data_IF_509960607917
#
_entry.id   IF_509960607917
#
_cell.length_a   1.000
_cell.length_b   1.000
_cell.length_c   1.000
_cell.angle_alpha   90.00
_cell.angle_beta   90.00
_cell.angle_gamma   90.00
#
_symmetry.space_group_name_H-M   'P 1'
#
loop_
_entity.id
_entity.type
_entity.pdbx_description
1 polymer ?
#
# COMPACT_ATOMS: atom_id res chain seq x y z
N UNK A 1 -3.84 18.31 -10.92
CA UNK A 1 -5.37 17.77 -11.32
C UNK A 1 -5.07 16.73 -11.33
N UNK A 2 -5.97 15.58 -10.96
CA UNK A 2 -6.44 13.94 -11.19
C UNK A 2 -7.02 14.04 -12.49
N UNK A 3 -6.05 13.25 -13.39
CA UNK A 3 -6.28 13.00 -14.76
C UNK A 3 -7.53 12.44 -15.17
N UNK A 4 -8.92 12.44 -14.71
CA UNK A 4 -10.19 11.83 -14.64
C UNK A 4 -10.12 10.85 -15.59
N UNK A 5 -10.09 11.06 -16.98
CA UNK A 5 -10.23 10.10 -18.61
C UNK A 5 -9.33 8.87 -18.28
N UNK A 6 -8.35 9.31 -17.47
CA UNK A 6 -6.96 8.28 -17.62
C UNK A 6 -7.82 6.82 -16.57
N UNK A 7 -8.06 8.06 -14.99
CA UNK A 7 -8.67 6.87 -14.31
C UNK A 7 -9.63 5.74 -14.54
N UNK A 8 -10.89 6.75 -15.37
CA UNK A 8 -11.76 6.15 -15.71
C UNK A 8 -11.76 4.66 -16.79
N UNK A 9 -10.49 4.83 -17.73
CA UNK A 9 -9.46 4.28 -18.97
C UNK A 9 -8.80 3.37 -17.82
N UNK A 10 -8.17 3.02 -16.90
CA UNK A 10 -8.00 2.04 -16.27
C UNK A 10 -8.34 1.48 -15.47
N UNK A 11 -9.56 1.98 -14.88
CA UNK A 11 -10.34 0.61 -13.91
C UNK A 11 -10.88 -0.30 -14.71
N UNK A 12 -11.19 -0.66 -15.35
CA UNK A 12 -11.12 -2.17 -16.16
C UNK A 12 -10.41 -3.20 -15.95
N UNK A 13 -8.62 -2.29 -16.03
CA UNK A 13 -8.06 -3.09 -16.53
C UNK A 13 -7.88 -3.43 -14.66
N UNK A 14 -7.53 -2.64 -13.95
CA UNK A 14 -7.45 -2.85 -12.25
C UNK A 14 -8.21 -3.35 -11.70
N UNK A 15 -9.37 -3.65 -11.92
CA UNK A 15 -10.72 -4.48 -11.36
C UNK A 15 -10.49 -5.95 -12.12
N UNK A 16 -10.35 -5.56 -12.88
CA UNK A 16 -10.18 -7.41 -13.46
C UNK A 16 -8.94 -7.85 -12.86
N UNK A 17 -7.60 -6.99 -12.93
CA UNK A 17 -6.71 -7.56 -12.17
C UNK A 17 -7.08 -8.29 -10.37
N UNK A 18 -8.00 -7.14 -9.62
CA UNK A 18 -8.22 -7.67 -8.88
C UNK A 18 -9.49 -8.52 -8.85
N UNK A 19 -10.03 -8.94 -9.79
CA UNK A 19 -10.75 -10.05 -9.55
C UNK A 19 -10.20 -11.10 -9.97
N UNK A 20 -9.00 -11.07 -10.33
CA UNK A 20 -8.31 -12.49 -10.96
C UNK A 20 -7.43 -12.57 -9.35
N UNK A 21 -7.33 -12.22 -8.61
CA UNK A 21 -6.83 -12.36 -7.11
C UNK A 21 -8.14 -13.05 -6.33
N UNK A 22 -9.42 -12.28 -6.51
CA UNK A 22 -10.41 -12.71 -5.85
C UNK A 22 -10.97 -14.09 -5.96
N UNK A 23 -10.84 -14.34 -7.54
CA UNK A 23 -11.23 -16.07 -8.09
C UNK A 23 -10.12 -16.94 -7.47
N UNK A 24 -9.35 -16.60 -7.26
CA UNK A 24 -7.79 -17.21 -6.83
C UNK A 24 -8.47 -17.87 -4.98
N UNK A 25 -9.15 -16.74 -4.43
CA UNK A 25 -9.27 -16.36 -2.86
C UNK A 25 -10.39 -17.83 -3.02
N UNK A 26 -11.26 -17.54 -4.03
CA UNK A 26 -12.59 -18.34 -3.79
C UNK A 26 -12.51 -19.87 -4.05
N UNK A 27 -11.60 -19.82 -4.91
CA UNK A 27 -11.30 -21.32 -5.36
C UNK A 27 -10.17 -22.14 -3.83
N UNK A 28 -9.07 -21.35 -3.65
CA UNK A 28 -8.59 -21.61 -1.93
C UNK A 28 -9.33 -22.34 -1.16
N UNK A 29 -10.95 -20.91 -0.52
CA UNK A 29 -11.45 -21.54 0.23
C UNK A 29 -12.64 -22.85 -0.03
N UNK A 30 -12.68 -22.67 -1.64
CA UNK A 30 -13.48 -23.89 -1.44
C UNK A 30 -12.92 -24.83 -1.47
N UNK A 31 -11.49 -25.46 -1.90
CA UNK A 31 -10.65 -26.95 -1.30
C UNK A 31 -10.62 -26.63 -0.12
N UNK A 32 -10.58 -25.79 0.81
CA UNK A 32 -9.55 -26.37 1.91
C UNK A 32 -11.34 -26.56 2.76
N UNK A 33 -12.55 -26.35 2.43
CA UNK A 33 -13.73 -27.03 2.76
C UNK A 33 -13.85 -28.52 2.65
N UNK A 34 -12.99 -28.81 1.42
CA UNK A 34 -13.23 -30.56 0.82
C UNK A 34 -11.95 -31.31 1.09
N UNK A 35 -10.95 -31.18 2.03
CA UNK A 35 -9.81 -32.03 1.80
C UNK A 35 -9.14 -32.42 2.63
N UNK A 36 -9.00 -33.66 2.42
CA UNK A 36 -8.18 -34.82 2.81
C UNK A 36 -6.62 -34.49 2.43
N UNK A 37 -5.86 -34.66 2.99
CA UNK A 37 -4.15 -33.89 3.30
C UNK A 37 -3.94 -34.49 2.33
N UNK A 38 -3.46 -33.84 1.23
CA UNK A 38 -2.27 -33.58 0.32
C UNK A 38 -1.33 -32.67 0.14
N UNK A 39 -0.31 -32.32 0.80
CA UNK A 39 0.61 -31.33 0.46
C UNK A 39 0.54 -30.79 -0.90
N UNK A 40 -0.17 -29.85 -1.26
CA UNK A 40 0.46 -29.28 -2.52
C UNK A 40 1.26 -28.68 -2.71
N UNK A 41 2.58 -28.65 -3.28
CA UNK A 41 3.07 -27.93 -3.97
C UNK A 41 2.85 -27.05 -4.08
N UNK A 42 3.11 -25.42 -3.32
CA UNK A 42 2.82 -24.26 -3.32
C UNK A 42 3.40 -23.42 -5.19
N UNK A 43 2.75 -23.28 -6.06
CA UNK A 43 3.02 -22.91 -7.27
C UNK A 43 3.31 -21.64 -7.10
N UNK A 44 4.50 -21.33 -7.33
CA UNK A 44 5.40 -19.76 -7.44
C UNK A 44 4.20 -18.88 -7.48
N UNK A 45 4.54 -17.93 -6.88
CA UNK A 45 3.68 -16.94 -7.66
C UNK A 45 4.39 -15.85 -8.13
N UNK A 46 3.51 -14.92 -9.38
CA UNK A 46 4.67 -13.61 -10.15
C UNK A 46 3.87 -12.47 -9.63
N UNK A 47 3.18 -12.30 -8.41
CA UNK A 47 2.17 -11.37 -8.50
C UNK A 47 3.01 -10.01 -8.33
N UNK A 48 3.87 -9.95 -7.15
CA UNK A 48 4.74 -9.45 -6.75
C UNK A 48 5.72 -8.91 -7.84
N UNK A 49 6.13 -9.18 -8.16
CA UNK A 49 7.29 -9.15 -9.69
C UNK A 49 6.36 -8.58 -10.65
N UNK A 50 5.28 -9.12 -10.75
CA UNK A 50 4.47 -7.90 -12.23
C UNK A 50 3.61 -6.81 -11.51
N UNK A 51 3.51 -6.73 -10.65
CA UNK A 51 3.23 -5.34 -9.71
C UNK A 51 4.13 -4.43 -9.65
N UNK A 52 5.68 -5.28 -9.54
CA UNK A 52 6.99 -3.98 -9.17
C UNK A 52 6.80 -3.85 -10.59
N UNK A 53 7.47 -4.46 -11.91
CA UNK A 53 7.19 -4.16 -12.93
C UNK A 53 6.22 -2.85 -13.90
N UNK A 54 4.87 -3.04 -13.30
CA UNK A 54 3.87 -1.99 -13.43
C UNK A 54 3.90 -0.88 -12.56
N UNK A 55 4.58 -0.73 -11.13
CA UNK A 55 4.72 0.33 -10.45
C UNK A 55 6.10 1.06 -11.46
N UNK A 56 7.29 0.57 -11.78
CA UNK A 56 8.51 1.24 -12.02
C UNK A 56 7.96 1.96 -13.72
N UNK A 57 6.91 1.03 -14.12
CA UNK A 57 7.05 1.83 -15.68
C UNK A 57 5.87 3.11 -15.55
N UNK A 58 4.92 2.63 -14.91
CA UNK A 58 3.92 3.60 -14.62
C UNK A 58 4.68 5.16 -13.75
N UNK A 59 5.51 4.84 -13.05
CA UNK A 59 6.06 5.42 -11.87
C UNK A 59 7.18 6.50 -12.85
N UNK A 60 8.15 5.98 -13.82
CA UNK A 60 8.60 6.41 -14.90
C UNK A 60 7.78 7.58 -15.86
N UNK A 61 6.56 7.15 -15.95
CA UNK A 61 5.71 8.26 -17.03
C UNK A 61 5.30 9.51 -15.87
N UNK A 62 4.66 9.47 -15.07
CA UNK A 62 4.23 9.98 -13.54
C UNK A 62 4.27 9.36 -12.09
N UNK A 63 4.62 9.36 -11.53
CA UNK A 63 4.79 8.79 -9.88
C UNK A 63 3.40 8.84 -9.00
N UNK A 64 2.75 10.45 -9.76
CA UNK A 64 2.05 11.47 -9.45
C UNK A 64 0.29 10.33 -9.83
N UNK A 65 -0.01 10.74 -10.85
CA UNK A 65 -0.54 10.32 -12.02
C UNK A 65 -0.71 8.54 -11.30
N UNK A 66 0.24 7.73 -11.36
CA UNK A 66 -0.12 6.25 -11.16
C UNK A 66 -0.77 6.31 -9.45
N UNK A 67 0.04 6.96 -8.67
CA UNK A 67 -0.61 6.96 -7.30
C UNK A 67 -2.26 7.46 -6.80
N UNK A 68 -2.71 8.24 -8.04
CA UNK A 68 -4.11 8.59 -7.67
C UNK A 68 -5.15 7.28 -8.71
N UNK A 69 -4.38 6.46 -9.22
CA UNK A 69 -5.38 5.43 -10.09
C UNK A 69 -6.76 4.07 -8.20
N UNK A 70 -7.24 4.10 -8.97
CA UNK A 70 -8.12 3.64 -8.47
C UNK A 70 -8.07 1.90 -8.28
N UNK A 71 -7.70 1.61 -6.92
CA UNK A 71 -7.54 0.29 -6.21
C UNK A 71 -7.73 0.19 -4.89
N UNK A 72 -7.24 -1.05 -4.63
CA UNK A 72 -7.21 -1.24 -2.73
C UNK A 72 -5.99 -0.99 -2.11
N UNK A 73 -4.88 -0.41 -2.99
CA UNK A 73 -3.86 0.02 -2.49
C UNK A 73 -2.92 -0.48 -1.50
N UNK A 74 -2.95 0.47 -0.11
CA UNK A 74 -2.83 0.26 1.06
C UNK A 74 -3.44 -0.61 2.26
N UNK A 75 -4.92 0.23 1.90
CA UNK A 75 -6.38 -0.61 2.30
C UNK A 75 -6.39 -2.22 2.11
N UNK A 76 -5.71 -2.56 0.85
CA UNK A 76 -5.82 -3.88 0.14
C UNK A 76 -5.18 -5.07 1.16
N UNK A 77 -3.68 -4.02 0.92
CA UNK A 77 -2.69 -4.72 1.86
C UNK A 77 -2.71 -5.22 3.42
N UNK A 78 -3.33 -3.98 3.86
CA UNK A 78 -3.89 -4.55 5.57
C UNK A 78 -5.03 -5.92 5.53
N UNK A 79 -6.31 -5.49 4.95
CA UNK A 79 -6.95 -6.50 4.42
C UNK A 79 -6.45 -8.25 4.27
N UNK A 80 -5.30 -7.95 3.44
CA UNK A 80 -4.72 -8.91 2.80
C UNK A 80 -3.72 -9.92 3.97
N UNK A 81 -3.22 -8.89 4.52
CA UNK A 81 -2.14 -9.32 5.39
C UNK A 81 -3.19 -9.76 6.73
N UNK A 82 -4.03 -9.24 7.49
CA UNK A 82 -4.54 -9.51 9.00
C UNK A 82 -6.07 -9.83 8.91
N UNK A 83 -6.41 -10.01 7.85
CA UNK A 83 -8.05 -9.87 7.10
C UNK A 83 -8.46 -11.76 7.58
N UNK A 84 -9.33 -12.32 7.50
CA UNK A 84 -10.33 -13.46 7.86
C UNK A 84 -10.39 -13.87 5.98
N UNK A 85 -10.22 -14.92 6.25
CA UNK A 85 -10.83 -15.13 4.51
C UNK A 85 -12.05 -14.93 4.22
N UNK A 86 -13.43 -14.72 4.55
CA UNK A 86 -14.62 -13.86 4.88
C UNK A 86 -14.16 -12.83 4.23
N UNK A 87 -13.48 -12.03 5.24
CA UNK A 87 -13.12 -10.40 5.31
C UNK A 87 -12.55 -10.16 4.10
N UNK A 88 -11.57 -10.83 3.84
CA UNK A 88 -10.84 -10.24 2.19
C UNK A 88 -11.36 -10.60 1.07
N UNK A 89 -12.55 -11.46 1.33
CA UNK A 89 -13.90 -11.56 0.60
C UNK A 89 -14.89 -10.64 0.18
N UNK A 90 -15.27 -10.32 1.45
CA UNK A 90 -16.27 -9.24 1.37
C UNK A 90 -15.90 -7.97 1.36
N UNK A 91 -14.65 -7.90 1.59
CA UNK A 91 -14.06 -6.41 1.57
C UNK A 91 -13.39 -6.36 -0.09
N UNK A 92 -12.22 -6.75 -0.32
CA UNK A 92 -11.67 -7.12 -1.80
C UNK A 92 -12.91 -7.15 -2.67
N UNK A 93 -14.05 -7.78 -2.74
CA UNK A 93 -14.84 -7.26 -3.99
C UNK A 93 -15.01 -5.96 -4.39
N UNK A 94 -15.29 -5.21 -3.44
CA UNK A 94 -15.95 -3.97 -4.11
C UNK A 94 -14.89 -3.58 -5.17
N UNK A 95 -13.27 -3.65 -4.68
CA UNK A 95 -12.16 -2.90 -5.88
C UNK A 95 -12.18 -3.89 -7.11
N UNK A 96 -13.34 -5.33 -7.39
CA UNK A 96 -12.95 -6.13 -8.73
C UNK A 96 -14.10 -5.79 -9.19
N UNK A 97 -15.79 -5.71 -8.66
CA UNK A 97 -16.66 -5.29 -9.16
C UNK A 97 -17.49 -4.49 -9.40
N UNK A 98 -18.12 -3.91 -10.08
CA UNK A 98 -18.66 -2.63 -9.97
C UNK A 98 -18.20 -1.94 -11.19
N UNK A 99 -19.50 -1.09 -11.92
CA UNK A 99 -18.73 -0.07 -12.85
C UNK A 99 -17.64 1.26 -12.69
N UNK A 100 -18.07 2.24 -11.72
CA UNK A 100 -17.06 2.63 -10.72
C UNK A 100 -15.89 2.41 -10.36
N UNK A 101 -15.34 3.49 -10.31
CA UNK A 101 -13.86 3.56 -9.52
C UNK A 101 -14.03 3.55 -8.19
N UNK A 102 -13.21 3.13 -7.38
CA UNK A 102 -13.66 2.65 -6.19
C UNK A 102 -11.83 2.59 -5.33
N UNK A 103 -11.44 3.17 -3.94
CA UNK A 103 -10.03 3.64 -3.45
C UNK A 103 -10.15 2.88 -2.41
N UNK A 104 -9.48 2.47 -1.80
CA UNK A 104 -9.17 2.00 -0.39
C UNK A 104 -7.44 2.84 -0.08
N UNK A 105 -7.97 2.56 1.29
CA UNK A 105 -6.54 3.59 2.05
C UNK A 105 -6.52 3.13 3.32
N UNK A 106 -5.43 3.50 3.95
CA UNK A 106 -4.93 3.11 5.17
C UNK A 106 -4.23 4.49 6.11
N UNK A 107 -4.83 4.33 6.99
CA UNK A 107 -4.66 5.62 8.16
C UNK A 107 -3.85 5.23 9.41
N UNK A 108 -2.87 5.19 9.53
CA UNK A 108 -1.78 5.19 10.79
C UNK A 108 -1.52 6.06 11.59
N UNK A 109 -0.62 7.14 10.87
CA UNK A 109 0.36 8.33 10.95
C UNK A 109 -0.86 9.34 11.93
N UNK A 110 -0.57 9.75 12.62
CA UNK A 110 -0.75 10.90 13.47
C UNK A 110 -0.13 11.95 14.30
N UNK A 111 -0.76 13.28 14.34
CA UNK A 111 0.23 13.81 14.71
C UNK A 111 1.60 14.04 15.51
N UNK A 112 1.08 13.86 16.07
CA UNK A 112 1.94 12.96 17.41
C UNK A 112 2.95 11.61 17.06
N UNK A 113 2.50 10.89 16.22
CA UNK A 113 2.61 9.30 15.86
C UNK A 113 3.20 9.34 14.54
N UNK A 114 4.31 9.64 14.18
CA UNK A 114 4.94 9.24 12.47
C UNK A 114 5.48 7.96 12.84
N UNK A 115 7.28 8.22 12.90
CA UNK A 115 7.97 7.12 12.88
C UNK A 115 7.79 5.76 14.13
N UNK A 116 7.49 6.44 15.39
CA UNK A 116 7.09 5.67 16.56
C UNK A 116 5.75 5.46 16.58
N UNK A 117 4.73 4.32 15.89
CA UNK A 117 3.65 3.86 15.81
C UNK A 117 2.84 3.23 17.23
N UNK A 118 4.00 3.25 18.37
CA UNK A 118 3.61 2.58 19.30
C UNK A 118 2.82 3.97 20.28
N UNK A 119 3.17 5.36 19.79
CA UNK A 119 2.72 6.57 20.16
C UNK A 119 1.29 7.15 19.82
N UNK A 120 0.63 6.28 18.78
CA UNK A 120 -0.89 6.56 18.76
C UNK A 120 -1.66 6.71 19.29
N UNK A 121 -2.78 7.82 19.63
CA UNK A 121 -3.39 8.50 20.10
C UNK A 121 -5.00 7.99 19.98
N UNK A 122 -5.13 7.51 18.53
CA UNK A 122 -6.62 7.01 18.35
C UNK A 122 -7.05 5.71 19.36
N UNK A 123 -7.85 5.90 19.59
CA UNK A 123 -8.74 5.01 20.50
C UNK A 123 -10.07 4.12 19.81
N UNK A 124 -10.06 2.40 20.05
CA UNK A 124 -11.24 1.96 19.61
C UNK A 124 -11.63 1.29 20.82
N UNK A 125 -12.80 1.46 21.37
CA UNK A 125 -13.51 0.98 22.21
C UNK A 125 -15.04 0.08 21.80
N UNK A 126 -14.59 -0.92 22.67
CA UNK A 126 -16.34 -1.50 21.87
C UNK A 126 -17.46 -1.53 22.98
N UNK A 127 -18.53 -1.32 22.41
CA UNK A 127 -19.97 -0.94 22.86
C UNK A 127 -20.71 -2.43 22.40
N UNK A 128 -20.85 -3.00 24.02
CA UNK A 128 -21.57 -4.32 24.41
C UNK A 128 -22.91 -4.62 24.15
N UNK A 129 -23.70 -3.09 24.02
CA UNK A 129 -25.38 -2.63 24.08
C UNK A 129 -24.83 -2.59 22.79
N UNK A 130 -24.44 -2.27 21.46
CA UNK A 130 -25.08 -1.75 20.35
C UNK A 130 -23.90 -2.37 19.35
N UNK A 131 -23.27 -3.93 19.86
CA UNK A 131 -22.77 -4.51 19.09
C UNK A 131 -21.67 -3.94 18.27
N UNK A 132 -21.06 -2.85 18.44
CA UNK A 132 -20.22 -1.96 17.53
C UNK A 132 -19.16 -1.35 17.77
N UNK A 133 -17.92 -0.96 17.95
CA UNK A 133 -16.76 0.16 17.85
C UNK A 133 -16.59 1.24 17.76
N UNK A 134 -16.64 2.22 18.44
CA UNK A 134 -16.26 3.81 18.61
C UNK A 134 -14.89 4.04 18.66
N UNK A 135 -15.07 4.46 17.51
CA UNK A 135 -13.63 5.13 16.98
C UNK A 135 -13.11 6.76 17.64
N UNK A 136 -12.08 7.51 18.05
CA UNK A 136 -12.13 8.65 18.51
C UNK A 136 -10.35 8.87 18.10
N UNK A 137 -10.58 9.87 17.33
CA UNK A 137 -9.01 9.94 17.14
C UNK A 137 -8.47 11.37 15.84
N UNK A 138 -7.21 11.43 15.39
CA UNK A 138 -6.76 12.08 14.66
C UNK A 138 -6.07 11.46 13.71
N UNK A 139 -6.06 11.02 12.20
CA UNK A 139 -5.06 10.66 11.14
C UNK A 139 -4.79 11.78 10.30
N UNK A 140 -3.43 11.66 9.85
CA UNK A 140 -2.62 12.60 8.91
C UNK A 140 -2.08 11.56 7.57
N UNK A 141 -1.58 12.33 6.23
CA UNK A 141 -0.83 11.64 5.49
C UNK A 141 -1.99 10.51 5.24
N UNK A 142 -3.19 10.44 5.10
CA UNK A 142 -3.82 9.31 4.53
C UNK A 142 -3.76 9.43 3.06
N UNK A 143 -3.39 8.87 2.36
CA UNK A 143 -3.48 8.62 0.71
C UNK A 143 -4.32 7.98 0.51
N UNK A 144 -4.97 8.39 -0.46
CA UNK A 144 -6.59 8.17 -1.66
C UNK A 144 -7.81 8.44 -0.65
N UNK A 145 -7.89 9.13 1.37
CA UNK A 145 -8.26 8.94 2.23
C UNK A 145 -9.77 9.37 1.70
N UNK A 146 -10.04 10.88 1.28
CA UNK A 146 -10.42 11.56 0.33
C UNK A 146 -11.13 10.59 -0.92
N UNK A 147 -10.67 10.33 -1.64
CA UNK A 147 -11.19 9.63 -2.74
C UNK A 147 -11.60 8.54 -2.03
N UNK A 148 -11.70 7.69 -1.00
CA UNK A 148 -12.29 6.68 -0.35
C UNK A 148 -13.18 6.84 0.39
N UNK A 149 -13.08 7.83 0.80
CA UNK A 149 -14.72 8.05 1.69
C UNK A 149 -15.53 8.79 1.47
N UNK A 150 -15.45 10.40 0.51
CA UNK A 150 -16.36 11.34 -0.13
C UNK A 150 -16.48 10.81 -1.69
N UNK A 151 -15.96 10.54 -2.31
CA UNK A 151 -15.65 10.32 -4.24
C UNK A 151 -16.58 8.98 -4.21
N UNK A 152 -16.09 7.98 -3.66
CA UNK A 152 -16.12 6.48 -3.45
C UNK A 152 -16.95 5.76 -2.77
N UNK A 153 -17.00 4.91 -2.91
CA UNK A 153 -17.95 3.56 -2.06
C UNK A 153 -16.52 2.50 -1.54
N UNK A 154 -15.70 3.47 -1.49
CA UNK A 154 -14.54 3.00 -0.54
C UNK A 154 -14.02 2.67 0.80
N UNK A 155 -13.17 2.58 1.71
CA UNK A 155 -12.66 2.35 2.86
C UNK A 155 -11.50 2.74 3.03
N UNK A 156 -11.23 3.15 4.38
CA UNK A 156 -9.67 3.01 5.03
C UNK A 156 -9.81 2.43 6.09
N UNK A 157 -8.70 1.64 6.04
CA UNK A 157 -8.06 0.82 7.22
C UNK A 157 -7.45 1.65 8.35
N UNK A 158 -8.26 1.91 9.29
CA UNK A 158 -7.39 2.61 10.49
C UNK A 158 -6.75 2.24 11.71
N UNK A 159 -5.81 2.30 11.89
CA UNK A 159 -5.08 1.66 13.13
C UNK A 159 -5.33 2.47 14.06
N UNK A 160 -5.65 1.81 15.06
CA UNK A 160 -6.48 2.42 16.46
C UNK A 160 -6.01 1.19 17.58
N UNK A 161 -5.97 1.76 18.93
CA UNK A 161 -5.45 1.34 20.50
C UNK A 161 -6.76 0.74 20.80
N UNK A 162 -6.72 -1.13 21.09
CA UNK A 162 -8.12 -1.43 22.13
C UNK A 162 -7.12 -1.20 23.57
N UNK A 163 -6.23 -1.46 23.84
CA UNK A 163 -5.53 -1.63 24.80
C UNK A 163 -5.11 -0.74 25.19
N UNK A 164 -4.33 0.63 25.87
CA UNK A 164 -2.73 1.35 25.45
C UNK A 164 -1.82 0.54 26.60
N UNK A 165 -2.05 -0.16 27.45
CA UNK A 165 -1.51 -1.05 28.47
C UNK A 165 -0.83 -1.67 27.61
N UNK A 166 -0.93 -2.46 26.96
CA UNK A 166 -0.44 -3.31 25.88
C UNK A 166 0.54 -3.08 24.74
N UNK A 167 0.54 -1.81 24.62
CA UNK A 167 1.50 -1.08 24.14
C UNK A 167 0.92 -1.38 22.49
N UNK A 168 1.75 -1.54 21.50
CA UNK A 168 2.22 -1.94 20.36
C UNK A 168 0.77 -3.45 20.09
N UNK A 169 0.99 -4.34 21.23
CA UNK A 169 -0.05 -5.61 20.84
C UNK A 169 -1.51 -5.20 21.42
N UNK A 170 -1.90 -3.88 21.45
CA UNK A 170 -3.29 -3.02 21.73
C UNK A 170 -3.60 -2.84 20.34
N UNK A 171 -2.70 -2.30 19.01
CA UNK A 171 -3.07 -1.64 18.27
C UNK A 171 -3.93 -2.73 17.13
N UNK A 172 -5.04 -2.14 17.10
CA UNK A 172 -5.82 -3.29 15.81
C UNK A 172 -6.51 -2.20 14.94
N UNK A 173 -6.22 -3.02 13.66
CA UNK A 173 -7.00 -2.34 12.32
C UNK A 173 -8.41 -2.35 12.20
N UNK A 174 -9.09 -1.11 12.09
CA UNK A 174 -10.18 -1.61 11.40
C UNK A 174 -11.07 -0.84 10.28
N UNK A 175 -12.17 -1.49 9.89
CA UNK A 175 -11.80 -0.86 8.55
C UNK A 175 -13.55 -0.13 8.61
N UNK A 176 -13.30 1.32 8.18
CA UNK A 176 -14.26 2.38 8.18
C UNK A 176 -14.01 2.74 6.77
N UNK A 177 -15.86 2.61 6.45
CA UNK A 177 -16.40 2.29 5.37
C UNK A 177 -17.26 4.20 4.82
N UNK A 178 -16.68 4.44 3.70
CA UNK A 178 -17.61 5.97 3.16
C UNK A 178 -18.82 5.54 3.68
N UNK A 179 -18.99 6.97 4.27
CA UNK A 179 -20.77 7.52 4.90
C UNK A 179 -20.30 7.02 6.28
N UNK A 180 -19.70 6.26 7.10
CA UNK A 180 -19.46 6.58 8.56
C UNK A 180 -20.04 7.45 8.90
N UNK A 181 -21.40 7.90 10.03
CA UNK A 181 -21.33 8.86 11.23
C UNK A 181 -19.91 8.83 11.56
N UNK A 182 -18.98 10.66 11.95
CA UNK A 182 -18.58 10.78 12.69
C UNK A 182 -17.26 10.43 12.30
N UNK A 183 -17.19 10.29 11.21
CA UNK A 183 -15.32 10.65 10.04
C UNK A 183 -15.53 11.35 9.20
N UNK A 184 -14.87 12.50 9.15
CA UNK A 184 -14.38 13.53 8.46
C UNK A 184 -13.20 13.60 7.83
N UNK A 185 -13.38 14.09 7.01
CA UNK A 185 -11.70 14.81 5.93
C UNK A 185 -11.78 16.07 5.89
N UNK A 186 -10.72 16.27 7.47
CA UNK A 186 -10.58 17.68 7.72
C UNK A 186 -9.55 19.10 6.80
N UNK A 187 -8.25 17.78 5.90
CA UNK A 187 -7.44 18.43 5.42
C UNK A 187 -7.28 17.74 4.25
N UNK A 188 -7.16 18.45 2.90
CA UNK A 188 -5.86 18.06 1.64
C UNK A 188 -4.37 18.70 2.35
N UNK A 189 -3.81 17.51 2.03
CA UNK A 189 -2.34 18.38 2.24
C UNK A 189 -1.70 18.91 0.83
N UNK A 190 -0.99 20.24 1.19
CA UNK A 190 -0.26 20.37 0.26
C UNK A 190 1.18 19.67 0.19
N UNK A 191 1.34 18.99 -1.56
CA UNK A 191 2.24 17.98 -1.29
C UNK A 191 3.94 18.64 -1.93
N UNK A 192 4.74 18.39 -2.10
CA UNK A 192 6.37 18.91 -2.41
C UNK A 192 6.07 18.10 -3.92
N UNK A 193 5.40 16.88 -3.78
CA UNK A 193 5.63 16.28 -5.01
C UNK A 193 4.56 15.43 -5.09
N UNK A 194 4.01 14.16 -6.55
CA UNK A 194 3.15 13.20 -6.50
C UNK A 194 1.69 14.20 -5.91
N UNK A 195 1.79 15.39 -6.61
CA UNK A 195 0.65 16.50 -6.25
C UNK A 195 -0.83 16.22 -6.84
N UNK A 196 -0.79 15.29 -7.83
CA UNK A 196 -1.83 14.38 -8.46
C UNK A 196 -2.41 13.75 -7.95
N UNK A 197 -2.07 13.22 -6.89
CA UNK A 197 -2.28 11.77 -5.37
C UNK A 197 -3.25 12.69 -4.30
N UNK A 198 -4.24 12.11 -3.81
CA UNK A 198 -4.79 13.18 -3.20
C UNK A 198 -4.10 12.51 -1.46
N UNK A 199 -4.10 13.00 -0.66
CA UNK A 199 -3.55 12.87 0.08
C UNK A 199 -3.96 13.85 1.57
N UNK A 200 -4.83 13.38 2.58
CA UNK A 200 -5.41 14.26 3.79
C UNK A 200 -5.60 13.53 5.09
N UNK A 201 -5.91 13.91 5.87
CA UNK A 201 -6.06 14.28 7.72
C UNK A 201 -7.45 13.68 7.61
N UNK A 202 -7.64 13.13 8.18
CA UNK A 202 -9.11 12.67 8.91
C UNK A 202 -9.32 12.42 10.38
N UNK A 203 -10.44 13.02 10.51
CA UNK A 203 -11.09 13.44 12.11
C UNK A 203 -11.84 12.09 12.33
N UNK A 204 -12.13 11.53 13.41
CA UNK A 204 -12.75 10.32 13.91
C UNK A 204 -13.57 10.98 15.57
N UNK A 205 -15.11 11.22 15.31
CA UNK A 205 -15.38 11.57 16.38
C UNK A 205 -16.78 10.64 16.75
N UNK A 206 -16.35 9.72 17.27
CA UNK A 206 -17.80 9.11 17.70
C UNK A 206 -17.92 7.93 16.95
N UNK A 207 -17.10 7.74 16.26
CA UNK A 207 -17.26 6.96 14.36
C UNK A 207 -17.40 5.66 15.00
N UNK A 208 -18.84 5.27 14.76
CA UNK A 208 -19.79 4.47 14.92
C UNK A 208 -19.16 3.26 13.94
N UNK A 209 -18.61 1.85 14.00
CA UNK A 209 -18.56 0.67 12.99
C UNK A 209 -18.92 -0.86 13.51
N UNK A 210 -19.53 -1.66 12.75
CA UNK A 210 -19.94 -2.89 13.04
C UNK A 210 -18.77 -3.88 13.78
N UNK A 211 -19.08 -4.61 14.62
CA UNK A 211 -18.54 -5.50 15.47
C UNK A 211 -17.38 -5.94 14.59
N UNK A 212 -17.77 -6.38 13.26
CA UNK A 212 -17.19 -7.24 12.22
C UNK A 212 -16.17 -6.57 11.37
N UNK A 213 -16.06 -5.04 11.80
CA UNK A 213 -15.09 -4.25 10.97
C UNK A 213 -13.98 -4.36 11.75
N UNK A 214 -13.18 -5.01 12.69
CA UNK A 214 -12.17 -5.38 13.23
C UNK A 214 -11.21 -6.14 12.37
N UNK A 215 -10.75 -6.03 11.62
CA UNK A 215 -10.14 -7.02 10.72
C UNK A 215 -8.73 -7.71 11.69
N UNK A 216 -8.80 -9.62 11.54
CA UNK A 216 -8.60 -10.89 12.24
C UNK A 216 -9.28 -9.89 13.37
N UNK A 217 -8.46 -10.82 14.57
CA UNK A 217 -9.28 -10.85 16.13
C UNK A 217 -8.97 -9.95 16.64
N UNK A 218 -9.82 -9.47 17.49
CA UNK A 218 -9.91 -8.68 18.30
C UNK A 218 -9.28 -8.52 19.70
N UNK A 219 -8.70 -9.89 20.05
CA UNK A 219 -7.94 -10.20 21.45
C UNK A 219 -6.54 -9.68 21.09
N UNK A 220 -6.27 -9.11 22.52
CA UNK A 220 -4.73 -8.43 22.66
C UNK A 220 -3.70 -9.90 22.99
N UNK A 221 -2.90 -10.04 22.23
CA UNK A 221 -1.80 -11.20 22.60
C UNK A 221 -0.79 -10.38 23.02
N UNK A 222 -0.36 -9.98 23.70
CA UNK A 222 0.81 -9.57 24.33
C UNK A 222 2.02 -10.67 24.57
N UNK A 223 2.19 -11.93 24.03
CA UNK A 223 2.87 -12.72 24.50
C UNK A 223 3.30 -12.74 22.76
N UNK A 224 4.65 -12.79 22.40
CA UNK A 224 5.66 -12.89 21.24
C UNK A 224 5.23 -12.21 20.09
N UNK A 225 4.99 -10.59 20.54
CA UNK A 225 4.75 -9.91 19.73
C UNK A 225 4.03 -10.09 18.53
N UNK A 226 2.92 -10.32 18.25
CA UNK A 226 2.11 -11.19 17.18
C UNK A 226 0.93 -9.80 16.70
N UNK A 227 0.94 -9.06 17.81
CA UNK A 227 -0.43 -7.98 17.81
C UNK A 227 -0.01 -7.11 16.68
N UNK A 228 1.41 -6.67 16.58
CA UNK A 228 2.23 -5.67 15.71
C UNK A 228 2.48 -6.00 13.84
N UNK A 229 2.51 -7.51 14.31
CA UNK A 229 3.48 -8.48 13.04
C UNK A 229 2.46 -7.95 11.72
N UNK A 230 0.79 -7.95 12.09
CA UNK A 230 -0.21 -7.68 10.92
C UNK A 230 0.60 -6.80 10.26
N UNK A 231 0.76 -5.26 10.75
CA UNK A 231 1.19 -4.03 10.45
C UNK A 231 2.57 -4.38 10.00
N UNK A 232 3.35 -4.92 10.19
CA UNK A 232 4.59 -5.33 9.64
C UNK A 232 4.55 -6.05 8.43
N UNK A 233 4.13 -7.26 8.48
CA UNK A 233 3.75 -7.26 6.90
C UNK A 233 2.85 -7.03 5.85
N UNK A 234 1.92 -5.99 6.65
CA UNK A 234 1.43 -4.58 5.80
C UNK A 234 2.65 -4.09 4.63
N UNK A 235 3.66 -3.60 5.90
CA UNK A 235 4.55 -2.58 5.38
C UNK A 235 5.20 -3.43 4.45
N UNK A 236 5.96 -4.75 4.58
CA UNK A 236 6.93 -5.57 4.25
C UNK A 236 6.00 -5.75 2.57
N UNK A 237 5.28 -5.95 2.85
CA UNK A 237 4.61 -6.55 1.35
C UNK A 237 4.85 -4.92 0.37
N UNK A 238 4.85 -4.01 0.83
CA UNK A 238 4.20 -2.76 0.53
C UNK A 238 5.53 -1.70 0.11
N UNK A 239 6.76 -1.80 0.69
CA UNK A 239 7.44 -1.38 0.89
C UNK A 239 8.96 -1.24 -0.43
N UNK A 240 8.76 -2.53 -1.24
CA UNK A 240 9.26 -3.17 -2.52
C UNK A 240 8.77 -2.66 -3.31
N UNK A 241 7.11 -2.35 -3.47
CA UNK A 241 6.74 -1.31 -4.76
C UNK A 241 6.98 0.21 -4.41
N UNK A 242 6.74 0.26 -3.21
CA UNK A 242 6.92 2.15 -3.03
C UNK A 242 8.79 2.60 -3.76
N UNK A 243 9.77 1.56 -3.60
CA UNK A 243 10.94 1.49 -4.20
C UNK A 243 10.83 1.18 -5.50
N UNK A 244 10.16 0.08 -6.38
CA UNK A 244 9.97 0.24 -7.36
C UNK A 244 9.36 1.43 -8.20
N UNK A 245 8.64 2.48 -7.95
CA UNK A 245 8.24 3.84 -7.87
C UNK A 245 9.27 5.07 -7.66
N UNK A 246 9.85 4.71 -6.83
CA UNK A 246 11.08 5.23 -6.84
C UNK A 246 12.19 5.03 -7.70
N UNK A 247 12.72 3.84 -8.31
CA UNK A 247 13.32 3.50 -9.43
C UNK A 247 12.95 4.01 -11.04
N UNK A 248 11.56 3.88 -10.90
CA UNK A 248 10.83 4.39 -11.91
C UNK A 248 11.06 5.75 -12.53
N UNK A 249 10.99 6.82 -11.15
CA UNK A 249 11.25 8.44 -11.04
C UNK A 249 12.83 8.49 -11.65
N UNK A 250 13.74 7.44 -10.97
CA UNK A 250 15.23 7.83 -11.11
C UNK A 250 15.60 7.78 -12.58
N UNK A 251 15.09 6.28 -12.66
CA UNK A 251 15.19 6.12 -14.19
C UNK A 251 15.22 7.00 -15.33
N UNK A 252 13.54 7.71 -15.45
CA UNK A 252 13.03 8.89 -15.87
C UNK A 252 14.41 9.98 -15.84
N UNK A 253 14.60 10.18 -14.97
CA UNK A 253 15.83 11.32 -14.72
C UNK A 253 16.43 11.21 -15.43
N UNK A 254 17.28 9.72 -15.20
CA UNK A 254 19.03 9.45 -15.80
C UNK A 254 18.64 9.21 -16.98
N UNK A 255 17.53 8.90 -18.00
CA UNK A 255 17.78 9.02 -19.20
C UNK A 255 17.41 10.44 -19.75
N UNK A 256 16.92 11.41 -19.30
CA UNK A 256 16.89 12.53 -19.50
C UNK A 256 18.14 13.14 -19.03
N UNK A 257 18.84 13.09 -18.25
CA UNK A 257 20.07 13.52 -18.17
C UNK A 257 21.10 13.60 -19.30
N UNK A 258 21.27 11.69 -19.96
CA UNK A 258 21.97 10.76 -20.69
C UNK A 258 21.39 11.48 -22.23
N UNK A 259 20.36 12.57 -22.51
CA UNK A 259 19.84 12.52 -23.62
C UNK A 259 19.79 14.47 -23.38
N UNK A 260 20.14 15.18 -22.61
CA UNK A 260 21.25 16.00 -22.22
C UNK A 260 22.22 16.68 -23.32
N UNK A 261 23.35 15.52 -22.29
CA UNK A 261 24.43 15.56 -22.80
C UNK A 261 24.32 14.99 -23.92
N UNK A 262 23.93 13.97 -24.54
CA UNK A 262 24.08 14.20 -25.97
C UNK A 262 24.33 15.44 -26.62
N UNK A 263 23.28 15.83 -26.64
CA UNK A 263 22.75 16.94 -27.14
C UNK A 263 23.78 18.12 -27.22
N UNK A 264 24.60 17.70 -25.68
CA UNK A 264 25.73 18.89 -25.81
C UNK A 264 27.07 18.28 -26.30
N UNK A 265 27.22 17.34 -26.82
CA UNK A 265 28.08 16.65 -27.29
C UNK A 265 28.95 15.91 -26.30
N UNK A 266 28.42 15.49 -25.19
CA UNK A 266 29.27 15.05 -24.27
C UNK A 266 28.60 13.09 -24.09
N UNK A 267 29.75 12.44 -24.62
CA UNK A 267 29.38 10.75 -24.60
C UNK A 267 30.20 10.03 -23.56
N UNK A 268 29.15 8.67 -23.20
CA UNK A 268 29.72 8.60 -21.85
C UNK A 268 30.25 7.21 -22.51
N UNK A 269 31.63 7.21 -22.36
CA UNK A 269 32.37 5.97 -22.75
C UNK A 269 32.50 4.86 -21.33
N UNK A 270 31.54 3.63 -21.51
CA UNK A 270 31.39 2.75 -20.86
C UNK A 270 32.65 1.63 -20.65
N UNK A 271 33.57 2.01 -21.69
CA UNK A 271 34.79 1.10 -22.06
C UNK A 271 36.06 2.13 -21.28
N UNK A 272 35.82 3.36 -21.27
CA UNK A 272 37.23 4.02 -20.42
C UNK A 272 37.21 4.15 -19.51
N UNK A 273 38.61 3.82 -18.81
CA UNK A 273 39.26 3.80 -17.41
C UNK A 273 38.88 4.86 -16.83
N UNK A 274 38.04 4.99 -15.20
CA UNK A 274 37.51 5.85 -14.49
C UNK A 274 38.33 6.83 -14.14
N UNK A 275 39.42 6.95 -14.28
CA UNK A 275 40.50 8.36 -14.29
C UNK A 275 40.79 9.21 -15.30
N UNK A 276 40.11 8.37 -16.27
CA UNK A 276 39.85 9.26 -17.53
C UNK A 276 38.76 10.04 -17.47
N UNK A 277 37.56 9.81 -17.25
CA UNK A 277 36.14 10.36 -17.57
C UNK A 277 36.18 11.50 -16.66
N UNK A 278 35.53 12.83 -17.13
CA UNK A 278 35.08 14.08 -16.91
C UNK A 278 34.36 13.40 -15.35
N UNK A 279 34.45 14.26 -14.59
CA UNK A 279 33.30 14.43 -13.31
C UNK A 279 32.26 14.27 -13.67
N UNK A 280 31.23 15.07 -14.83
CA UNK A 280 29.80 14.54 -15.44
C UNK A 280 29.70 12.97 -15.69
N UNK A 281 30.89 12.68 -16.22
CA UNK A 281 30.78 11.22 -16.80
C UNK A 281 30.88 10.32 -15.85
N UNK A 282 31.51 10.46 -14.59
CA UNK A 282 31.94 9.77 -13.39
C UNK A 282 30.59 9.42 -12.81
N UNK A 283 29.96 10.61 -12.77
CA UNK A 283 28.58 11.11 -11.63
C UNK A 283 27.28 9.90 -12.40
N UNK A 284 27.48 10.10 -13.86
CA UNK A 284 26.42 9.25 -14.78
C UNK A 284 26.66 8.31 -14.29
N UNK A 285 27.58 7.71 -14.59
CA UNK A 285 28.37 6.27 -14.75
C UNK A 285 27.70 5.94 -12.99
N UNK A 286 28.11 6.53 -11.87
CA UNK A 286 27.88 6.33 -10.78
C UNK A 286 26.35 5.65 -10.12
N UNK A 287 25.60 6.82 -10.82
CA UNK A 287 24.11 6.96 -10.69
C UNK A 287 23.70 5.78 -11.21
N UNK A 288 23.83 5.47 -12.97
CA UNK A 288 23.23 4.05 -13.57
C UNK A 288 23.98 3.08 -12.74
N UNK A 289 25.28 2.99 -12.08
CA UNK A 289 25.37 2.15 -10.77
C UNK A 289 24.37 1.65 -9.90
N UNK A 290 24.33 2.68 -9.53
CA UNK A 290 23.70 2.94 -8.17
C UNK A 290 21.87 2.33 -8.51
N UNK A 291 21.70 3.15 -9.40
CA UNK A 291 19.99 2.66 -10.22
C UNK A 291 19.95 1.21 -10.28
N UNK A 292 20.89 0.27 -10.76
CA UNK A 292 20.98 -0.68 -11.38
C UNK A 292 21.08 -1.79 -9.79
N UNK A 293 21.99 -1.07 -8.93
CA UNK A 293 21.95 -2.17 -7.42
C UNK A 293 20.49 -2.19 -6.72
N UNK A 294 20.01 -0.59 -6.82
CA UNK A 294 18.61 -0.75 -5.91
C UNK A 294 17.64 -1.88 -7.00
N UNK A 295 17.68 -1.95 -8.19
CA UNK A 295 16.88 -2.39 -8.88
C UNK A 295 16.90 -3.55 -8.77
N UNK A 296 18.28 -4.37 -8.36
CA UNK A 296 18.36 -5.73 -8.24
C UNK A 296 17.61 -5.94 -6.73
N UNK A 297 17.88 -5.03 -5.83
CA UNK A 297 17.62 -5.81 -4.52
C UNK A 297 16.21 -5.67 -4.85
N UNK A 298 15.42 -4.86 -5.53
CA UNK A 298 13.94 -4.55 -5.55
C UNK A 298 13.29 -5.43 -5.75
N UNK A 299 14.11 -6.25 -6.87
CA UNK A 299 13.55 -7.36 -7.83
C UNK A 299 13.85 -8.65 -6.41
N UNK A 300 15.34 -8.93 -5.84
CA UNK A 300 14.70 -9.64 -4.83
C UNK A 300 13.74 -9.59 -3.62
N UNK A 301 13.61 -8.46 -3.36
CA UNK A 301 12.68 -8.82 -2.19
C UNK A 301 11.40 -8.98 -2.69
N UNK A 302 10.79 -8.45 -4.11
CA UNK A 302 9.39 -8.78 -4.55
C UNK A 302 9.36 -10.41 -5.01
N UNK A 303 10.85 -11.35 -5.27
CA UNK A 303 10.44 -12.63 -5.18
C UNK A 303 10.66 -13.41 -4.19
N UNK A 304 11.02 -12.45 -3.10
CA UNK A 304 11.06 -13.25 -1.55
C UNK A 304 9.52 -13.07 -1.29
N UNK A 305 8.81 -11.83 -1.78
CA UNK A 305 7.43 -12.01 -1.50
C UNK A 305 6.28 -12.83 -2.15
N UNK A 306 7.04 -13.62 -3.27
CA UNK A 306 6.02 -14.27 -4.32
C UNK A 306 6.36 -15.95 -3.58
N UNK A 307 7.75 -15.84 -3.11
CA UNK A 307 7.91 -17.00 -2.63
C UNK A 307 7.90 -17.57 -1.50
N UNK A 308 6.98 -16.62 -0.92
CA UNK A 308 6.67 -16.02 1.04
C UNK A 308 7.58 -16.47 1.71
N UNK A 309 9.06 -15.83 1.43
CA UNK A 309 9.89 -15.93 2.73
C UNK A 309 10.00 -14.09 2.92
N UNK A 310 10.12 -14.41 4.51
CA UNK A 310 10.46 -12.98 4.82
C UNK A 310 11.55 -12.15 3.75
N UNK A 311 11.11 -10.66 3.63
CA UNK A 311 11.78 -9.75 3.03
C UNK A 311 12.44 -8.40 3.73
N UNK A 312 12.30 -8.45 5.11
CA UNK A 312 12.52 -7.42 6.33
C UNK A 312 13.69 -6.51 6.13
N UNK A 313 14.92 -7.61 5.34
CA UNK A 313 15.93 -7.08 5.70
C UNK A 313 16.49 -6.47 4.18
N UNK A 314 15.81 -7.26 2.90
CA UNK A 314 16.00 -5.83 1.77
C UNK A 314 15.35 -4.71 1.36
#
# INVERSE_FOLDING_TARGET
QRPEAFVEQMWPILSSMQKSTLDKLREADSVNGSSNGSTKVRKRSNTYLRMMMLVEMLSWGDAGIYLCLPSAALGGSAIEAVGTTEQKLRLLTRFAEGDNPVWGAMAMTEPGAGSDTSAIQTTAVYDDETNEWILNGEKIFCTSGGLALEESNGLVIVWATVDRSAGRAGMKPFVVEAGTPGVKVTKAELKHGIRASDTVSISLENARIPADNILGSAEVQTEGGKGFKGAMATFDASRPLVAAGALGVGRAALEFVKEKLAEAGIDIPYDAPYHKLTAVQRDVLEMEAQMKAAHLLTLRAVTMLDDGTPNSLE
#
